data_IF_619361591273
#
_entry.id   IF_619361591273
#
_cell.length_a   1.000
_cell.length_b   1.000
_cell.length_c   1.000
_cell.angle_alpha   90.00
_cell.angle_beta   90.00
_cell.angle_gamma   90.00
#
_symmetry.space_group_name_H-M   'P 1'
#
loop_
_entity.id
_entity.type
_entity.pdbx_description
1 polymer ?
#
# COMPACT_ATOMS: atom_id res chain seq x y z
N UNK A 1 2.80 -4.04 -16.90
CA UNK A 1 2.63 -4.45 -15.77
C UNK A 1 2.09 -3.54 -14.35
N UNK A 2 1.91 -4.24 -13.52
CA UNK A 2 1.37 -3.43 -12.12
C UNK A 2 1.94 -2.50 -11.60
N UNK A 3 1.67 -1.43 -10.83
CA UNK A 3 3.03 -1.40 -9.64
C UNK A 3 1.80 -1.28 -8.19
N UNK A 4 1.90 -1.95 -7.62
CA UNK A 4 1.75 -2.37 -5.82
C UNK A 4 2.28 -1.23 -4.78
N UNK A 5 0.92 -1.13 -4.51
CA UNK A 5 1.57 -0.24 -3.10
C UNK A 5 1.17 -1.90 -1.47
N UNK A 6 2.06 -1.28 -0.69
CA UNK A 6 1.42 -2.28 0.41
C UNK A 6 1.59 -1.44 1.61
N UNK A 7 0.44 -1.04 2.31
CA UNK A 7 0.15 0.03 3.57
C UNK A 7 -0.01 -0.80 4.97
N UNK A 8 1.47 -1.13 5.47
CA UNK A 8 0.85 -2.39 6.86
C UNK A 8 2.17 -1.49 8.02
N UNK A 9 1.66 -1.49 8.99
CA UNK A 9 2.52 -1.04 10.35
C UNK A 9 3.06 -2.21 10.68
N UNK A 10 2.67 -3.61 10.43
CA UNK A 10 3.60 -4.78 11.49
C UNK A 10 4.53 -5.27 9.69
N UNK A 11 5.94 -5.90 10.34
CA UNK A 11 6.75 -5.70 9.51
C UNK A 11 6.21 -6.78 8.87
N UNK A 12 6.10 -7.56 10.02
CA UNK A 12 6.21 -9.49 9.27
C UNK A 12 5.07 -9.69 8.63
N UNK A 13 3.40 -8.73 8.79
CA UNK A 13 2.51 -8.69 7.76
C UNK A 13 2.70 -8.81 6.51
N UNK A 14 3.22 -7.41 6.45
CA UNK A 14 3.93 -6.58 5.44
C UNK A 14 4.68 -7.67 4.45
N UNK A 15 5.59 -7.96 5.06
CA UNK A 15 6.83 -9.10 4.59
C UNK A 15 5.82 -10.42 3.42
N UNK A 16 4.98 -10.80 4.48
CA UNK A 16 3.61 -11.94 4.10
C UNK A 16 2.62 -11.45 2.32
N UNK A 17 2.44 -10.22 2.79
CA UNK A 17 1.38 -9.83 1.92
C UNK A 17 2.88 -9.70 0.37
N UNK A 18 4.12 -9.15 0.59
CA UNK A 18 4.68 -8.97 -0.24
C UNK A 18 4.97 -10.33 -0.98
N UNK A 19 5.40 -11.37 -0.40
CA UNK A 19 5.32 -12.93 -0.99
C UNK A 19 4.44 -13.42 -0.91
N UNK A 20 2.98 -13.33 -0.93
CA UNK A 20 2.06 -13.62 -1.81
C UNK A 20 1.39 -12.97 -2.86
N UNK A 21 1.90 -11.72 -3.00
CA UNK A 21 1.85 -10.87 -4.46
C UNK A 21 2.58 -11.16 -5.42
N UNK A 22 4.19 -11.57 -5.02
CA UNK A 22 5.57 -12.32 -5.84
C UNK A 22 4.83 -13.55 -5.91
N UNK A 23 3.97 -15.01 -5.15
CA UNK A 23 3.83 -16.01 -5.62
C UNK A 23 2.14 -16.01 -6.48
N UNK A 24 1.38 -15.15 -6.53
CA UNK A 24 0.07 -15.18 -6.99
C UNK A 24 0.68 -15.47 -8.57
N UNK A 25 1.50 -14.93 -9.35
CA UNK A 25 1.63 -15.31 -10.77
C UNK A 25 0.79 -13.77 -11.59
N UNK A 26 0.34 -12.93 -10.54
CA UNK A 26 0.03 -11.90 -11.40
C UNK A 26 1.40 -10.95 -11.97
N UNK A 27 1.67 -10.40 -13.29
CA UNK A 27 2.31 -9.54 -13.61
C UNK A 27 2.23 -8.37 -12.90
N UNK A 28 4.04 -7.85 -11.93
CA UNK A 28 3.84 -7.07 -10.88
C UNK A 28 5.35 -6.55 -11.11
N UNK A 29 5.06 -5.32 -11.54
CA UNK A 29 6.60 -4.58 -11.59
C UNK A 29 7.39 -4.22 -10.57
N UNK A 30 6.89 -3.58 -10.02
CA UNK A 30 6.95 -2.95 -8.78
C UNK A 30 5.57 -3.43 -7.61
N UNK A 31 6.67 -3.76 -6.38
CA UNK A 31 5.69 -3.82 -5.11
C UNK A 31 6.95 -2.48 -4.33
N UNK A 32 6.20 -1.61 -3.81
CA UNK A 32 6.29 -0.49 -3.00
C UNK A 32 5.54 -0.95 -1.41
N UNK A 33 6.54 -0.63 -0.93
CA UNK A 33 5.55 -0.76 1.12
C UNK A 33 6.18 0.74 1.60
N UNK A 34 5.31 0.63 2.63
CA UNK A 34 5.10 1.55 3.58
C UNK A 34 4.35 1.36 5.31
N UNK A 35 4.33 1.75 5.85
CA UNK A 35 4.70 1.28 7.30
C UNK A 35 3.26 2.63 8.10
N UNK A 36 2.20 3.21 7.38
CA UNK A 36 1.39 4.43 7.34
C UNK A 36 1.06 4.92 6.43
N UNK A 37 -0.32 5.14 6.63
CA UNK A 37 -1.11 6.19 5.62
C UNK A 37 -0.01 7.66 5.67
N UNK A 38 0.07 8.50 6.38
CA UNK A 38 0.56 9.64 5.09
C UNK A 38 1.99 8.96 4.23
N UNK A 39 3.02 8.30 4.81
CA UNK A 39 3.82 7.93 3.66
C UNK A 39 2.77 7.38 2.93
N UNK A 40 2.32 6.90 2.66
CA UNK A 40 1.43 6.12 0.99
C UNK A 40 0.68 7.28 0.72
N UNK A 41 0.35 8.18 1.40
CA UNK A 41 -0.50 9.19 0.68
C UNK A 41 0.32 10.10 -0.18
N UNK A 42 1.62 10.64 0.80
CA UNK A 42 2.99 10.74 -0.38
C UNK A 42 2.94 10.13 -1.50
N UNK A 43 3.44 8.82 -1.11
CA UNK A 43 3.61 7.76 -2.70
C UNK A 43 2.45 8.42 -3.33
N UNK A 44 1.19 8.19 -3.41
CA UNK A 44 0.19 8.04 -4.22
C UNK A 44 -0.01 9.65 -4.81
N UNK A 45 0.28 10.45 -4.56
CA UNK A 45 0.98 11.99 -5.23
C UNK A 45 2.03 12.41 -5.96
N UNK A 46 2.55 10.94 -5.70
CA UNK A 46 3.81 11.56 -6.26
C UNK A 46 4.09 10.03 -7.99
N UNK A 47 3.19 9.06 -7.50
CA UNK A 47 3.72 7.94 -8.19
C UNK A 47 2.29 7.43 -8.69
N UNK A 48 2.21 6.29 -10.31
CA UNK A 48 0.90 5.84 -9.79
C UNK A 48 0.95 4.44 -9.59
N UNK A 49 -0.16 4.28 -8.79
CA UNK A 49 -0.09 3.15 -8.26
C UNK A 49 -1.36 2.65 -8.58
N UNK A 50 -1.06 0.93 -9.09
CA UNK A 50 -2.78 0.27 -9.60
C UNK A 50 -3.53 -0.30 -8.88
N UNK A 51 -2.28 -0.96 -7.66
CA UNK A 51 -3.29 -1.79 -6.57
C UNK A 51 -2.47 -1.04 -5.50
N UNK A 52 -3.71 -1.05 -3.98
CA UNK A 52 -3.13 -0.91 -3.39
C UNK A 52 -3.40 -2.07 -2.23
N UNK A 53 -2.97 -2.07 -1.15
CA UNK A 53 -3.10 -3.17 -0.03
C UNK A 53 -3.01 -2.43 1.07
N UNK A 54 -3.91 -2.06 1.88
CA UNK A 54 -3.66 -1.34 3.21
C UNK A 54 -4.53 -1.91 4.39
N UNK A 55 -3.91 -1.99 5.70
CA UNK A 55 -4.81 -2.27 6.75
C UNK A 55 -5.62 -1.26 7.03
N UNK A 56 -6.97 -1.37 7.61
CA UNK A 56 -7.80 -0.81 8.24
C UNK A 56 -7.07 0.12 9.35
N UNK A 57 -6.67 -0.60 10.18
CA UNK A 57 -6.38 0.32 11.26
C UNK A 57 -4.47 0.00 11.43
N UNK A 58 -4.34 1.71 11.59
CA UNK A 58 -2.58 2.18 11.51
C UNK A 58 -2.57 3.10 12.39
N UNK A 59 -1.45 3.26 12.78
CA UNK A 59 -0.81 4.60 13.79
C UNK A 59 -1.12 5.92 12.27
N UNK A 60 -1.15 7.00 13.43
CA UNK A 60 -1.50 8.23 12.61
C UNK A 60 -2.34 8.34 11.35
N UNK A 61 -2.31 7.79 10.37
CA UNK A 61 -3.68 7.83 9.74
C UNK A 61 -3.81 6.03 9.32
N UNK A 62 -5.51 5.95 9.65
CA UNK A 62 -5.60 4.38 9.48
C UNK A 62 -6.58 4.44 7.50
N UNK A 63 -6.94 3.37 7.25
CA UNK A 63 -7.04 2.84 5.96
C UNK A 63 -8.43 3.69 5.71
N UNK A 64 -8.95 3.63 6.55
CA UNK A 64 -10.77 4.47 6.42
C UNK A 64 -9.97 5.82 6.10
N UNK A 65 -9.23 7.22 6.97
CA UNK A 65 -8.81 7.78 6.19
C UNK A 65 -7.93 8.24 5.59
N UNK A 66 -7.16 7.26 4.98
CA UNK A 66 -6.52 6.90 3.71
C UNK A 66 -7.18 7.25 2.67
N UNK A 67 -7.95 6.34 2.84
CA UNK A 67 -8.91 5.75 1.09
C UNK A 67 -9.90 7.62 1.43
N UNK A 68 -10.19 8.52 1.75
CA UNK A 68 -11.00 9.27 2.04
C UNK A 68 -10.21 10.43 1.43
N UNK A 69 -8.76 10.47 2.04
CA UNK A 69 -7.77 11.51 1.43
C UNK A 69 -7.55 10.94 0.16
N UNK A 70 -7.48 10.44 -0.60
CA UNK A 70 -7.27 9.69 -1.95
C UNK A 70 -8.04 10.39 -2.72
N UNK A 71 -9.87 10.56 -2.28
CA UNK A 71 -10.53 10.94 -3.22
C UNK A 71 -10.35 12.29 -3.36
N UNK A 72 -9.32 13.04 -2.37
CA UNK A 72 -9.28 14.76 -2.83
C UNK A 72 -8.08 14.80 -3.85
N UNK A 73 -7.68 13.75 -4.07
CA UNK A 73 -6.55 14.25 -5.12
C UNK A 73 -6.43 14.17 -6.56
#
# INVERSE_FOLDING_TARGET
MKTVLIVEDEKLIRQGLRKMIQRSGVPVEVIMECNNGETALEILKEQSIDVMFTDIRMPKMDGIELVERMQEC
#
